data_IF_423689780988
#
_entry.id   IF_423689780988
#
_cell.length_a   1.000
_cell.length_b   1.000
_cell.length_c   1.000
_cell.angle_alpha   90.00
_cell.angle_beta   90.00
_cell.angle_gamma   90.00
#
_symmetry.space_group_name_H-M   'P 1'
#
loop_
_entity.id
_entity.type
_entity.pdbx_description
1 polymer ?
#
# COMPACT_ATOMS: atom_id res chain seq x y z
N UNK A 1 -11.70 17.36 68.86
CA UNK A 1 -11.55 18.64 67.99
C UNK A 1 -10.04 18.53 67.40
N UNK A 2 -9.68 17.79 66.83
CA UNK A 2 -10.15 18.28 64.73
C UNK A 2 -8.71 18.15 63.88
N UNK A 3 -9.16 17.41 63.19
CA UNK A 3 -7.75 17.88 62.32
C UNK A 3 -6.89 17.13 61.83
N UNK A 4 -6.14 16.73 61.24
CA UNK A 4 -5.97 16.45 59.52
C UNK A 4 -5.63 15.33 59.40
N UNK A 5 -6.94 14.16 58.57
CA UNK A 5 -6.05 12.94 57.73
C UNK A 5 -5.29 13.98 56.40
N UNK A 6 -4.03 14.65 56.25
CA UNK A 6 -3.68 14.80 55.02
C UNK A 6 -3.31 13.83 54.58
N UNK A 7 -3.90 12.87 53.69
CA UNK A 7 -4.01 11.96 52.33
C UNK A 7 -2.62 12.73 51.75
N UNK A 8 -1.96 12.44 51.46
CA UNK A 8 -0.66 12.99 50.15
C UNK A 8 -0.92 12.15 48.94
N UNK A 9 -2.33 12.49 48.44
CA UNK A 9 -1.99 12.15 47.06
C UNK A 9 -1.26 12.76 46.51
N UNK A 10 -0.55 11.30 45.98
CA UNK A 10 0.77 12.04 44.74
C UNK A 10 0.31 11.66 43.55
N UNK A 11 0.95 12.52 43.08
CA UNK A 11 0.14 12.69 41.22
C UNK A 11 0.79 11.39 40.36
N UNK A 12 0.02 10.80 40.12
CA UNK A 12 0.08 9.61 39.45
C UNK A 12 0.96 10.48 37.42
N UNK A 13 1.67 9.74 37.59
CA UNK A 13 2.83 9.88 36.61
C UNK A 13 1.98 10.04 34.87
N UNK A 14 1.10 10.85 34.70
CA UNK A 14 -0.29 9.95 33.72
C UNK A 14 0.71 10.66 31.95
N UNK A 15 1.54 11.33 32.14
CA UNK A 15 2.03 12.16 31.27
C UNK A 15 3.10 10.73 30.30
N UNK A 16 3.74 9.89 31.06
CA UNK A 16 4.87 9.16 30.47
C UNK A 16 4.10 7.63 29.53
N UNK A 17 3.02 7.69 29.48
CA UNK A 17 2.51 6.80 28.72
C UNK A 17 1.49 6.81 27.09
N UNK A 18 1.57 8.19 27.19
CA UNK A 18 0.88 8.63 26.06
C UNK A 18 2.04 9.23 24.78
N UNK A 19 3.51 9.33 24.98
CA UNK A 19 4.79 9.11 23.99
C UNK A 19 4.55 8.02 23.42
N UNK A 20 4.79 6.81 23.83
CA UNK A 20 5.04 5.51 22.75
C UNK A 20 4.11 5.46 22.20
N UNK A 21 2.58 5.56 22.41
CA UNK A 21 1.64 6.07 21.90
C UNK A 21 1.05 6.78 21.09
N UNK A 22 1.34 7.60 20.87
CA UNK A 22 1.70 8.70 19.67
C UNK A 22 2.42 8.29 18.32
N UNK A 23 3.98 7.37 18.99
CA UNK A 23 4.41 7.26 18.26
C UNK A 23 4.41 6.42 17.15
N UNK A 24 3.64 5.10 18.21
CA UNK A 24 3.02 4.03 17.41
C UNK A 24 2.14 4.67 16.09
N UNK A 25 1.37 5.10 16.94
CA UNK A 25 0.01 5.64 15.74
C UNK A 25 0.84 6.61 14.98
N UNK A 26 1.50 7.48 14.91
CA UNK A 26 2.33 7.84 13.68
C UNK A 26 2.85 6.43 12.80
N UNK A 27 3.58 6.31 13.17
CA UNK A 27 3.77 4.92 12.08
C UNK A 27 2.74 3.94 11.91
N UNK A 28 1.68 3.47 12.42
CA UNK A 28 0.79 3.27 11.92
C UNK A 28 -0.45 4.00 10.71
N UNK A 29 -0.47 5.02 11.09
CA UNK A 29 -0.79 5.88 10.61
C UNK A 29 0.16 6.02 8.92
N UNK A 30 1.35 6.20 9.19
CA UNK A 30 2.12 6.32 7.92
C UNK A 30 2.35 5.19 6.83
N UNK A 31 2.00 4.00 7.59
CA UNK A 31 2.08 2.86 7.07
C UNK A 31 0.68 2.88 6.22
N UNK A 32 -0.01 3.10 6.71
CA UNK A 32 -1.82 2.58 6.28
C UNK A 32 -1.53 4.00 5.22
N UNK A 33 -1.22 5.36 5.21
CA UNK A 33 -1.09 6.13 4.05
C UNK A 33 -0.32 5.61 2.82
N UNK A 34 1.26 5.25 3.36
CA UNK A 34 2.21 4.05 2.38
C UNK A 34 1.11 3.17 1.24
N UNK A 35 0.33 2.40 1.85
CA UNK A 35 -0.22 1.63 1.44
C UNK A 35 -1.58 1.70 0.78
N UNK A 36 -2.41 3.11 1.15
CA UNK A 36 -3.45 3.59 0.43
C UNK A 36 -2.68 4.38 -0.77
N UNK A 37 -1.44 5.02 -0.74
CA UNK A 37 -0.93 5.52 -1.73
C UNK A 37 -0.31 4.27 -3.02
N UNK A 38 -0.11 3.23 -2.61
CA UNK A 38 0.85 2.11 -3.19
C UNK A 38 -0.50 1.54 -3.64
N UNK A 39 -1.46 1.32 -3.51
CA UNK A 39 -2.62 0.67 -3.94
C UNK A 39 -3.74 1.53 -4.57
N UNK A 40 -4.63 2.46 -3.69
CA UNK A 40 -5.63 2.79 -4.31
C UNK A 40 -5.51 3.82 -5.13
N UNK A 41 -4.08 4.51 -4.70
CA UNK A 41 -3.75 5.42 -6.07
C UNK A 41 -3.53 5.13 -7.79
N UNK A 42 -3.07 4.43 -7.12
CA UNK A 42 -2.53 3.71 -8.71
C UNK A 42 -3.88 2.97 -9.48
N UNK A 43 -5.19 2.46 -8.53
CA UNK A 43 -6.08 2.32 -9.12
C UNK A 43 -7.24 2.98 -9.46
N UNK A 44 -6.92 4.07 -8.95
CA UNK A 44 -7.75 5.36 -9.15
C UNK A 44 -7.62 6.19 -10.76
N UNK A 45 -5.87 6.09 -11.00
CA UNK A 45 -5.01 6.54 -12.02
C UNK A 45 -5.39 5.58 -12.93
N UNK A 46 -6.02 4.20 -12.84
CA UNK A 46 -6.24 3.15 -14.32
C UNK A 46 -5.53 2.31 -14.10
N UNK A 47 -4.12 2.61 -13.36
CA UNK A 47 -2.93 2.01 -13.17
C UNK A 47 -3.34 0.35 -11.85
N UNK A 48 -2.72 -0.63 -12.13
CA UNK A 48 -2.59 -1.76 -11.13
C UNK A 48 -1.25 -2.33 -10.96
N UNK A 49 -0.85 -2.60 -9.08
CA UNK A 49 0.12 -2.76 -8.80
C UNK A 49 0.34 -4.33 -9.36
N UNK A 50 1.65 -5.20 -9.16
CA UNK A 50 2.06 -6.35 -9.72
C UNK A 50 3.14 -6.58 -8.81
N UNK A 51 2.85 -7.38 -8.24
CA UNK A 51 4.60 -8.11 -6.78
C UNK A 51 5.69 -8.37 -7.81
N UNK A 52 6.73 -8.29 -8.18
CA UNK A 52 7.94 -8.49 -8.88
C UNK A 52 8.43 -9.74 -8.56
N UNK A 53 8.39 -10.64 -9.16
CA UNK A 53 8.46 -12.36 -8.63
C UNK A 53 10.29 -12.54 -9.41
N UNK A 54 10.74 -13.48 -7.95
CA UNK A 54 11.69 -13.98 -8.15
C UNK A 54 11.94 -15.21 -9.67
N UNK A 55 12.62 -14.01 -10.72
CA UNK A 55 12.81 -14.34 -12.01
C UNK A 55 12.94 -13.31 -12.84
N UNK A 56 12.52 -12.22 -12.84
CA UNK A 56 12.19 -10.78 -13.49
C UNK A 56 13.07 -9.93 -13.75
N UNK A 57 14.29 -10.11 -13.20
CA UNK A 57 15.61 -9.64 -13.10
C UNK A 57 15.98 -8.98 -13.92
N UNK A 58 15.56 -9.89 -15.25
CA UNK A 58 16.03 -9.52 -16.89
C UNK A 58 15.27 -7.93 -17.14
N UNK A 59 14.04 -7.95 -16.47
CA UNK A 59 12.99 -6.26 -16.74
C UNK A 59 14.22 -5.30 -15.87
N UNK A 60 15.17 -5.48 -15.18
CA UNK A 60 15.93 -4.34 -14.48
C UNK A 60 15.36 -4.18 -13.29
N UNK A 61 14.48 -5.30 -12.69
CA UNK A 61 13.43 -4.60 -11.05
C UNK A 61 14.04 -5.83 -10.02
N UNK A 62 14.30 -5.49 -9.27
CA UNK A 62 14.49 -6.11 -7.50
C UNK A 62 12.92 -6.84 -7.34
N UNK A 63 13.26 -8.37 -7.21
CA UNK A 63 12.22 -9.37 -6.59
C UNK A 63 12.16 -8.73 -5.30
N UNK A 64 10.48 -8.61 -5.01
CA UNK A 64 9.74 -8.27 -3.97
C UNK A 64 9.97 -7.05 -4.50
N UNK A 65 10.09 -6.37 -4.95
CA UNK A 65 9.21 -4.61 -5.33
C UNK A 65 7.94 -5.05 -5.63
N UNK A 66 7.45 -3.83 -5.66
CA UNK A 66 5.76 -3.93 -6.19
C UNK A 66 5.88 -2.87 -7.41
N UNK A 67 5.71 -3.20 -8.71
CA UNK A 67 5.62 -2.45 -9.72
C UNK A 67 4.19 -1.92 -10.23
N UNK A 68 4.08 -0.51 -10.86
CA UNK A 68 3.00 -0.20 -10.97
C UNK A 68 2.83 -0.09 -12.79
N UNK A 69 1.99 -0.85 -12.82
CA UNK A 69 1.21 -0.97 -14.43
C UNK A 69 0.22 -0.45 -14.93
N UNK A 70 0.06 0.85 -16.50
CA UNK A 70 -0.61 0.71 -16.95
C UNK A 70 -0.96 0.41 -18.23
N UNK A 71 -2.63 0.52 -18.64
CA UNK A 71 -2.43 -0.12 -20.07
C UNK A 71 -2.29 1.28 -20.48
N UNK A 72 -1.71 0.74 -21.88
CA UNK A 72 -1.19 1.87 -22.99
C UNK A 72 -0.29 0.45 -23.75
N UNK A 73 -0.16 1.17 -25.15
CA UNK A 73 0.43 0.59 -25.70
C UNK A 73 1.95 0.68 -25.97
N UNK A 74 2.51 -0.73 -25.92
CA UNK A 74 4.13 -0.71 -25.10
C UNK A 74 4.75 -0.91 -26.53
N UNK A 75 5.93 -0.31 -26.09
CA UNK A 75 7.26 0.16 -27.04
C UNK A 75 8.46 -0.40 -26.82
N UNK A 76 9.57 -0.92 -28.23
CA UNK A 76 10.89 -1.60 -27.93
C UNK A 76 11.68 -0.91 -26.70
N UNK A 77 11.92 -1.85 -25.63
CA UNK A 77 12.64 -1.24 -24.85
C UNK A 77 11.49 -1.35 -23.11
N UNK A 78 10.48 -0.87 -23.20
CA UNK A 78 9.52 -1.34 -22.41
C UNK A 78 9.36 -2.26 -21.30
N UNK A 79 9.25 -1.84 -20.21
CA UNK A 79 8.59 -3.76 -19.34
C UNK A 79 6.73 -3.46 -19.50
N UNK A 80 6.77 -4.36 -19.89
CA UNK A 80 5.29 -4.83 -19.62
C UNK A 80 4.92 -5.69 -18.63
N UNK A 81 3.46 -5.85 -18.47
CA UNK A 81 2.88 -7.35 -17.45
C UNK A 81 2.23 -8.03 -18.62
N UNK A 82 2.28 -9.50 -18.57
CA UNK A 82 1.86 -10.21 -18.98
C UNK A 82 1.35 -11.52 -18.42
N UNK A 83 0.07 -11.75 -18.40
CA UNK A 83 -0.38 -12.96 -17.73
C UNK A 83 -0.24 -14.46 -18.71
N UNK A 84 0.72 -15.33 -18.63
CA UNK A 84 0.43 -16.22 -19.35
C UNK A 84 -0.46 -17.54 -19.63
N UNK A 85 -1.65 -17.03 -18.21
CA UNK A 85 -2.57 -18.10 -17.91
C UNK A 85 -3.46 -17.54 -17.17
N UNK A 86 -4.45 -18.33 -17.24
CA UNK A 86 -5.75 -17.40 -16.45
C UNK A 86 -6.13 -17.78 -14.98
N UNK A 87 -5.91 -17.12 -14.15
CA UNK A 87 -5.75 -17.55 -12.86
C UNK A 87 -4.29 -17.45 -12.28
N UNK A 88 -3.09 -16.80 -13.28
CA UNK A 88 -1.60 -17.11 -12.50
C UNK A 88 -1.40 -15.28 -12.29
N UNK A 89 -0.70 -14.68 -11.40
CA UNK A 89 -0.16 -13.89 -11.50
C UNK A 89 0.62 -13.10 -12.52
N UNK A 90 -0.01 -12.08 -12.87
CA UNK A 90 1.23 -11.37 -14.26
C UNK A 90 2.24 -11.39 -14.07
N UNK A 91 3.70 -11.89 -14.96
CA UNK A 91 4.60 -11.46 -15.13
C UNK A 91 5.21 -10.49 -15.70
N UNK A 92 6.81 -9.85 -15.32
CA UNK A 92 7.06 -9.14 -16.08
C UNK A 92 8.12 -8.94 -16.93
N UNK A 93 8.24 -8.55 -17.97
CA UNK A 93 8.73 -8.82 -19.10
C UNK A 93 9.53 -7.57 -19.76
N UNK A 94 10.93 -7.31 -20.52
CA UNK A 94 11.04 -6.30 -21.03
C UNK A 94 10.74 -6.33 -22.86
N UNK A 95 10.20 -5.66 -23.33
CA UNK A 95 9.95 -5.35 -24.95
C UNK A 95 10.96 -5.51 -25.62
N UNK A 96 11.57 -6.16 -26.46
CA UNK A 96 12.87 -6.81 -27.61
C UNK A 96 12.94 -5.56 -28.45
N UNK A 97 11.31 -6.08 -29.01
CA UNK A 97 10.98 -5.55 -30.58
C UNK A 97 9.43 -5.51 -30.44
N UNK A 98 9.03 -4.49 -31.31
CA UNK A 98 7.45 -4.54 -31.58
C UNK A 98 7.42 -5.00 -33.05
N UNK A 99 6.60 -6.04 -33.67
CA UNK A 99 6.57 -6.45 -34.77
C UNK A 99 5.22 -6.23 -35.42
N UNK A 100 4.66 -5.67 -35.40
CA UNK A 100 3.32 -4.97 -35.42
C UNK A 100 2.04 -4.90 -34.36
N UNK A 101 1.46 -6.60 -34.62
CA UNK A 101 0.40 -6.40 -33.47
C UNK A 101 1.12 -7.91 -32.54
N UNK A 102 2.34 -8.27 -32.75
CA UNK A 102 3.12 -9.26 -31.70
C UNK A 102 4.41 -8.47 -31.07
N UNK A 103 5.14 -8.83 -29.76
CA UNK A 103 5.81 -8.62 -28.72
C UNK A 103 7.13 -9.72 -29.06
N UNK A 104 8.16 -9.15 -29.10
CA UNK A 104 9.13 -10.02 -28.75
C UNK A 104 9.70 -9.48 -27.49
N UNK A 105 9.49 -10.23 -26.42
CA UNK A 105 9.23 -10.50 -24.93
C UNK A 105 10.68 -11.17 -24.72
N UNK A 106 11.52 -10.35 -23.62
CA UNK A 106 12.47 -11.15 -22.91
C UNK A 106 12.22 -12.50 -22.28
N UNK A 107 12.95 -13.12 -21.74
CA UNK A 107 12.89 -14.11 -20.72
C UNK A 107 13.59 -14.72 -20.59
N UNK A 108 13.62 -14.86 -19.01
CA UNK A 108 14.63 -15.08 -17.82
C UNK A 108 15.54 -16.25 -18.10
N UNK A 109 15.59 -16.99 -18.82
CA UNK A 109 16.67 -17.72 -19.61
C UNK A 109 17.28 -17.83 -20.74
N UNK A 110 17.42 -15.76 -20.78
CA UNK A 110 17.73 -14.93 -22.01
C UNK A 110 17.47 -15.56 -23.56
N UNK A 111 16.28 -15.67 -23.72
CA UNK A 111 15.35 -15.93 -24.72
C UNK A 111 14.74 -14.68 -24.97
N UNK A 112 14.12 -14.79 -26.13
CA UNK A 112 12.62 -13.93 -26.77
C UNK A 112 11.74 -14.72 -27.22
N UNK A 113 10.55 -14.64 -26.22
CA UNK A 113 9.38 -15.10 -26.76
C UNK A 113 8.20 -14.05 -27.91
N UNK A 114 7.96 -14.51 -28.36
CA UNK A 114 6.93 -13.84 -29.45
C UNK A 114 5.46 -14.19 -28.42
N UNK A 115 4.86 -12.88 -28.15
CA UNK A 115 3.31 -12.57 -27.30
C UNK A 115 2.82 -11.64 -28.42
N UNK A 116 1.11 -11.59 -28.41
CA UNK A 116 0.13 -11.31 -28.71
C UNK A 116 0.01 -9.81 -28.32
N UNK A 117 0.10 -8.32 -28.41
CA UNK A 117 -0.47 -7.32 -28.02
C UNK A 117 -1.80 -7.38 -26.92
N UNK A 118 -2.44 -8.31 -27.30
CA UNK A 118 -3.68 -8.42 -26.45
C UNK A 118 -3.53 -9.40 -24.98
N UNK A 119 -2.33 -9.91 -25.06
CA UNK A 119 -2.13 -10.63 -23.70
C UNK A 119 -1.40 -9.66 -23.19
N UNK A 120 -0.98 -8.77 -23.40
CA UNK A 120 -0.19 -7.44 -22.51
C UNK A 120 -1.36 -6.68 -21.43
N UNK A 121 -1.02 -6.73 -20.37
CA UNK A 121 -1.88 -6.00 -19.22
C UNK A 121 -1.95 -5.16 -18.83
N UNK A 122 -0.75 -4.81 -19.09
CA UNK A 122 -0.21 -3.28 -19.11
C UNK A 122 1.32 -2.61 -19.42
N UNK A 123 1.94 -1.61 -19.16
CA UNK A 123 3.18 -0.68 -19.45
C UNK A 123 3.79 -0.24 -18.04
N UNK A 124 4.56 -1.20 -17.25
CA UNK A 124 5.63 -0.40 -16.35
C UNK A 124 5.67 1.19 -16.10
N UNK A 125 5.36 2.03 -15.09
CA UNK A 125 5.48 2.79 -14.72
C UNK A 125 6.60 3.51 -13.89
N UNK A 126 6.41 2.38 -12.82
CA UNK A 126 7.53 2.56 -11.76
C UNK A 126 7.23 1.44 -10.81
N UNK A 127 8.25 1.41 -9.90
CA UNK A 127 8.44 0.15 -8.81
C UNK A 127 8.87 0.83 -7.33
N UNK A 128 7.60 0.55 -6.25
CA UNK A 128 8.31 0.34 -5.52
C UNK A 128 9.36 -0.84 -4.55
N UNK A 129 10.78 -0.48 -4.36
CA UNK A 129 11.69 -1.45 -3.66
C UNK A 129 10.65 -2.24 -1.94
N UNK A 130 11.07 -3.49 -2.15
CA UNK A 130 10.36 -3.71 -1.00
C UNK A 130 8.97 -3.93 -0.37
N UNK A 131 8.07 -3.51 -1.41
CA UNK A 131 6.98 -3.13 -1.17
C UNK A 131 6.04 -4.25 -1.66
N UNK A 132 6.10 -5.31 -2.20
CA UNK A 132 5.91 -6.53 -3.10
C UNK A 132 5.71 -7.78 -1.35
N UNK A 133 6.44 -7.78 -0.60
CA UNK A 133 5.73 -8.65 0.15
C UNK A 133 4.98 -8.14 1.36
N UNK A 134 4.58 -6.75 1.42
CA UNK A 134 3.55 -6.61 1.96
C UNK A 134 2.34 -6.23 1.21
N UNK A 135 2.37 -5.91 0.03
CA UNK A 135 1.25 -5.88 -0.90
C UNK A 135 0.64 -7.61 -0.85
N UNK A 136 1.25 -8.66 -0.97
CA UNK A 136 1.59 -10.01 -1.32
C UNK A 136 0.30 -10.61 -0.13
N UNK A 137 0.93 -9.87 1.15
CA UNK A 137 0.24 -10.14 2.49
C UNK A 137 -1.24 -9.45 2.23
N UNK A 138 -1.49 -8.18 2.13
CA UNK A 138 -2.42 -7.28 2.21
C UNK A 138 -3.29 -7.88 0.84
N UNK A 139 -3.00 -8.14 -0.13
CA UNK A 139 -4.19 -8.46 -1.31
C UNK A 139 -4.71 -9.68 -0.76
N UNK A 140 -4.70 -10.50 0.44
CA UNK A 140 -5.22 -11.60 0.76
C UNK A 140 -6.16 -11.33 1.53
N UNK A 141 -7.48 -11.93 1.46
CA UNK A 141 -8.76 -11.38 1.86
C UNK A 141 -9.05 -10.70 3.35
N UNK A 142 -7.86 -11.65 4.04
CA UNK A 142 -7.23 -10.96 5.62
C UNK A 142 -6.40 -9.74 5.87
N UNK A 143 -5.65 -9.48 5.13
CA UNK A 143 -5.20 -8.19 4.78
C UNK A 143 -6.13 -7.32 4.47
N UNK A 144 -7.09 -7.67 3.04
CA UNK A 144 -8.03 -6.14 3.07
C UNK A 144 -9.38 -6.25 4.23
N UNK A 145 -9.13 -7.35 4.98
CA UNK A 145 -10.12 -7.53 6.21
C UNK A 145 -9.62 -6.09 7.35
N UNK A 146 -7.94 -6.33 7.47
CA UNK A 146 -7.13 -5.67 8.40
C UNK A 146 -7.25 -4.38 7.79
N UNK A 147 -7.33 -3.66 6.80
CA UNK A 147 -6.81 -2.88 5.59
C UNK A 147 -8.36 -2.00 6.05
N UNK A 148 -9.56 -2.39 6.50
CA UNK A 148 -10.97 -1.95 6.26
C UNK A 148 -11.20 -1.76 7.84
N UNK A 149 -11.05 -2.85 8.84
CA UNK A 149 -10.97 -2.31 10.02
C UNK A 149 -10.49 -1.21 10.40
N UNK A 150 -8.98 -1.40 10.20
CA UNK A 150 -8.04 -0.19 10.44
C UNK A 150 -8.71 1.56 9.72
N UNK A 151 -9.18 0.99 8.63
CA UNK A 151 -9.67 2.59 8.16
C UNK A 151 -10.97 2.69 9.14
N UNK A 152 -11.70 1.96 9.34
CA UNK A 152 -13.15 2.37 10.81
C UNK A 152 -12.64 2.37 11.56
N UNK A 153 -11.75 2.08 12.27
CA UNK A 153 -11.23 2.26 13.51
C UNK A 153 -10.97 3.66 13.37
N UNK A 154 -10.24 4.32 12.53
CA UNK A 154 -9.64 5.62 12.13
C UNK A 154 -11.02 6.30 12.29
N UNK A 155 -11.98 6.23 10.93
CA UNK A 155 -13.42 6.81 11.21
C UNK A 155 -14.17 6.91 12.66
N UNK A 156 -14.34 6.00 12.95
CA UNK A 156 -15.14 5.69 14.42
C UNK A 156 -13.99 6.98 15.69
N UNK A 157 -12.80 7.07 15.49
CA UNK A 157 -12.16 7.72 16.24
C UNK A 157 -12.20 9.01 16.19
N UNK A 158 -12.06 9.63 14.49
CA UNK A 158 -12.61 10.57 14.87
C UNK A 158 -13.89 11.30 15.04
N UNK A 159 -14.89 10.40 14.70
CA UNK A 159 -15.94 10.70 15.53
C UNK A 159 -16.49 11.34 16.89
N UNK A 160 -15.67 10.05 17.46
CA UNK A 160 -15.60 10.07 18.94
C UNK A 160 -15.19 11.13 19.24
N UNK A 161 -13.91 11.48 19.01
CA UNK A 161 -12.80 12.67 19.05
C UNK A 161 -13.82 14.21 18.90
N UNK A 162 -14.55 14.53 17.64
CA UNK A 162 -15.28 15.61 18.04
C UNK A 162 -16.58 15.64 18.16
N UNK A 163 -16.98 14.71 18.97
CA UNK A 163 -18.50 14.75 19.67
C UNK A 163 -17.36 15.11 20.96
N UNK A 164 -16.44 14.55 21.64
CA UNK A 164 -16.02 15.32 22.47
C UNK A 164 -15.62 16.79 22.91
N UNK A 165 -15.31 17.03 21.79
CA UNK A 165 -14.70 18.27 21.68
C UNK A 165 -15.71 19.61 21.74
N UNK A 166 -17.01 18.89 21.48
CA UNK A 166 -18.62 19.56 20.81
C UNK A 166 -19.00 19.93 22.71
N UNK A 167 -18.66 18.55 23.52
CA UNK A 167 -19.32 18.82 24.87
C UNK A 167 -17.91 19.57 25.84
N UNK A 168 -16.95 20.04 25.24
CA UNK A 168 -16.21 20.71 25.97
C UNK A 168 -16.24 22.71 25.94
N UNK A 169 -16.71 22.21 24.47
CA UNK A 169 -16.85 23.96 24.07
C UNK A 169 -18.28 24.60 24.64
N UNK A 170 -18.98 23.50 24.91
CA UNK A 170 -20.59 23.99 25.92
C UNK A 170 -20.43 24.65 27.13
N UNK A 171 -19.53 24.26 27.43
CA UNK A 171 -19.28 23.98 29.20
C UNK A 171 -18.37 25.57 29.26
N UNK A 172 -17.91 26.22 28.55
CA UNK A 172 -16.97 27.23 28.99
C UNK A 172 -18.52 28.65 27.97
N UNK A 173 -19.59 28.31 28.00
CA UNK A 173 -20.53 29.71 27.77
C UNK A 173 -21.60 29.58 28.89
N UNK A 174 -21.44 29.04 29.69
CA UNK A 174 -22.55 29.05 30.90
C UNK A 174 -21.66 29.89 32.23
N UNK A 175 -20.16 30.24 31.93
CA UNK A 175 -19.44 30.50 33.18
C UNK A 175 -19.72 32.28 33.49
#
# INVERSE_FOLDING_TARGET
MDATLQERRTPTPRRQRLLPAVVAGCIGALVLAALVLAGVVPALAGARPVAVQTGEQQAGLAAGSLAVVRPGTPRAGDVVAVTERPGEQPGLRRVVAVLGEKLLLSRDDGNAVLTETDLVDGVYLYAVPWAGALWTSLATPAGMLFVAAGLLLLVAAHHLRSAQRRSRDGASVVG
#
